data_IF_319669562967
#
_entry.id   IF_319669562967
#
_cell.length_a   1.000
_cell.length_b   1.000
_cell.length_c   1.000
_cell.angle_alpha   90.00
_cell.angle_beta   90.00
_cell.angle_gamma   90.00
#
_symmetry.space_group_name_H-M   'P 1'
#
loop_
_entity.id
_entity.type
_entity.pdbx_description
1 polymer ?
#
# COMPACT_ATOMS: atom_id res chain seq x y z
N UNK A 1 10.46 -15.20 -8.05
CA UNK A 1 9.81 -14.72 -6.43
C UNK A 1 8.37 -14.89 -6.67
N UNK A 2 7.68 -15.47 -5.72
CA UNK A 2 6.46 -15.96 -5.06
C UNK A 2 5.97 -14.35 -4.96
N UNK A 3 4.86 -14.05 -5.70
CA UNK A 3 4.01 -13.01 -5.48
C UNK A 3 3.63 -12.98 -3.99
N UNK A 4 3.46 -12.33 -3.27
CA UNK A 4 2.83 -11.69 -2.14
C UNK A 4 2.26 -11.09 -1.66
N UNK A 5 0.81 -10.77 -1.17
CA UNK A 5 -0.39 -10.17 -0.93
C UNK A 5 0.14 -9.21 0.41
N UNK A 6 0.12 -8.03 0.25
CA UNK A 6 0.76 -6.99 1.60
C UNK A 6 -0.97 -5.62 1.52
N UNK A 7 -1.46 -5.61 3.04
CA UNK A 7 -2.32 -4.67 3.22
C UNK A 7 -1.44 -3.57 3.78
N UNK A 8 -2.69 -2.41 3.17
CA UNK A 8 -1.60 -1.36 2.66
C UNK A 8 -2.75 -0.27 3.58
N UNK A 9 -2.07 -0.02 5.10
CA UNK A 9 -2.83 1.33 5.43
C UNK A 9 -2.43 2.69 4.96
N UNK A 10 -3.28 3.12 4.16
CA UNK A 10 -2.92 4.50 3.53
C UNK A 10 -4.00 5.60 4.09
N UNK A 11 -3.19 6.99 4.30
CA UNK A 11 -3.34 8.55 4.71
C UNK A 11 -3.72 8.88 2.97
N UNK A 12 -5.12 9.36 2.69
CA UNK A 12 -5.11 10.14 1.34
C UNK A 12 -4.82 11.62 1.86
N UNK A 13 -4.44 12.45 0.98
CA UNK A 13 -4.19 13.99 1.13
C UNK A 13 -5.15 14.44 1.19
N UNK A 14 -6.48 14.12 0.35
CA UNK A 14 -7.60 15.27 0.34
C UNK A 14 -8.65 14.73 1.37
N UNK A 15 -7.81 14.34 2.51
CA UNK A 15 -9.19 14.82 4.24
C UNK A 15 -9.53 13.41 4.89
N UNK A 16 -9.28 13.00 5.95
CA UNK A 16 -10.50 12.48 6.64
C UNK A 16 -9.90 10.67 6.66
N UNK A 17 -9.94 9.90 5.43
CA UNK A 17 -10.33 8.90 4.99
C UNK A 17 -8.40 7.88 5.90
N UNK A 18 -8.51 7.29 6.45
CA UNK A 18 -7.61 5.89 6.85
C UNK A 18 -8.12 4.83 5.56
N UNK A 19 -7.93 4.45 4.69
CA UNK A 19 -8.08 3.25 3.62
C UNK A 19 -7.23 2.03 3.78
N UNK A 20 -7.49 1.15 4.11
CA UNK A 20 -6.83 -0.50 3.89
C UNK A 20 -6.83 -0.79 2.75
N UNK A 21 -5.81 -1.07 1.76
CA UNK A 21 -5.65 -1.53 0.77
C UNK A 21 -4.55 -2.86 0.46
N UNK A 22 -5.24 -3.03 -0.02
CA UNK A 22 -4.52 -4.98 -0.94
C UNK A 22 -3.62 -4.41 -1.72
N UNK A 23 -2.27 -5.06 -1.93
CA UNK A 23 -1.78 -4.63 -3.08
C UNK A 23 -0.50 -5.99 -3.49
N UNK A 24 -0.89 -6.44 -3.97
CA UNK A 24 0.37 -8.11 -4.39
C UNK A 24 1.98 -7.07 -5.06
N UNK A 25 3.04 -7.54 -4.47
CA UNK A 25 4.11 -7.60 -4.90
C UNK A 25 5.10 -8.80 -4.64
N UNK A 26 6.30 -8.85 -5.25
CA UNK A 26 7.48 -9.85 -5.30
C UNK A 26 7.72 -9.68 -3.63
N UNK A 27 8.19 -8.62 -2.80
CA UNK A 27 8.27 -8.22 -1.85
C UNK A 27 8.32 -6.87 -1.32
N UNK A 28 8.20 -6.33 -0.22
CA UNK A 28 7.62 -5.04 0.34
C UNK A 28 7.65 -4.18 -0.52
N UNK A 29 8.79 -3.90 -1.04
CA UNK A 29 9.20 -2.37 -1.63
C UNK A 29 8.52 -2.23 -3.07
N UNK A 30 8.74 -3.52 -3.74
CA UNK A 30 7.65 -3.68 -5.08
C UNK A 30 6.45 -3.40 -4.34
N UNK A 31 5.53 -3.78 -3.69
CA UNK A 31 4.23 -3.44 -3.29
C UNK A 31 4.10 -2.27 -2.85
N UNK A 32 5.02 -1.60 -2.21
CA UNK A 32 4.83 -0.21 -1.84
C UNK A 32 4.74 0.82 -2.67
N UNK A 33 5.86 0.14 -4.07
CA UNK A 33 6.42 0.88 -5.32
C UNK A 33 5.02 1.01 -5.93
N UNK A 34 4.06 -0.02 -6.23
CA UNK A 34 2.92 0.07 -6.82
C UNK A 34 1.71 0.33 -6.37
N UNK A 35 1.74 0.68 -4.77
CA UNK A 35 0.50 1.60 -4.09
C UNK A 35 0.72 2.92 -4.14
N UNK A 36 2.05 3.32 -3.60
CA UNK A 36 2.27 4.83 -4.38
C UNK A 36 1.86 5.16 -6.30
N UNK A 37 2.41 4.51 -6.84
CA UNK A 37 1.87 4.74 -7.80
C UNK A 37 0.30 4.39 -7.83
N UNK A 38 -0.18 4.16 -7.30
CA UNK A 38 -1.92 3.67 -7.40
C UNK A 38 -2.52 5.04 -6.64
N UNK A 39 -1.97 5.70 -5.71
CA UNK A 39 -2.24 6.51 -4.78
C UNK A 39 -1.72 7.81 -4.58
N UNK A 40 -1.21 7.77 -5.81
CA UNK A 40 -0.29 9.65 -5.42
C UNK A 40 -0.70 10.39 -4.19
N UNK A 41 0.53 10.55 -3.94
CA UNK A 41 0.41 11.63 -2.32
C UNK A 41 -0.19 11.00 -1.66
N UNK A 42 -0.57 9.93 -1.12
CA UNK A 42 -0.98 9.06 -0.04
C UNK A 42 0.17 9.02 1.05
N UNK A 43 -0.10 8.51 1.96
CA UNK A 43 0.79 7.99 3.02
C UNK A 43 0.43 7.41 3.36
N UNK A 44 1.90 6.20 3.35
CA UNK A 44 1.79 4.65 4.22
C UNK A 44 1.81 4.80 5.75
N UNK A 45 0.87 4.35 5.98
CA UNK A 45 1.42 4.50 7.70
C UNK A 45 1.36 2.77 8.71
N UNK A 46 0.78 1.86 8.01
CA UNK A 46 1.17 0.65 8.10
C UNK A 46 1.35 -0.23 6.96
N UNK A 47 2.45 -1.44 6.90
CA UNK A 47 1.74 -2.37 5.82
C UNK A 47 2.65 -3.72 6.81
N UNK A 48 1.63 -4.86 6.28
CA UNK A 48 1.17 -6.08 7.23
C UNK A 48 1.46 -6.99 6.33
N UNK A 49 1.79 -8.09 6.19
CA UNK A 49 1.81 -9.38 5.21
C UNK A 49 0.46 -9.88 5.14
N UNK A 50 -0.48 -10.66 4.07
CA UNK A 50 -1.45 -11.50 4.36
C UNK A 50 -1.00 -12.92 4.17
#
# INVERSE_FOLDING_TARGET
>A
MAVKTFVFRLKTKSGNGMSNVLQNGTDQRDAERKILEKYPGATIREVRQQ
#
